data_IF_556662070211
#
_entry.id   IF_556662070211
#
_cell.length_a   1.000
_cell.length_b   1.000
_cell.length_c   1.000
_cell.angle_alpha   90.00
_cell.angle_beta   90.00
_cell.angle_gamma   90.00
#
_symmetry.space_group_name_H-M   'P 1'
#
loop_
_entity.id
_entity.type
_entity.pdbx_description
1 polymer ?
#
# COMPACT_ATOMS: atom_id res chain seq x y z
N UNK A 1 18.76 0.76 7.42
CA UNK A 1 20.12 0.95 7.54
C UNK A 1 20.16 -0.62 8.57
N UNK A 2 21.21 -1.20 8.08
CA UNK A 2 21.42 -2.25 9.05
C UNK A 2 23.31 -2.00 9.68
N UNK A 3 23.40 -2.58 10.49
CA UNK A 3 24.53 -2.66 11.10
C UNK A 3 25.53 -3.70 11.28
N UNK A 4 26.40 -4.64 10.95
CA UNK A 4 27.29 -5.87 11.29
C UNK A 4 28.09 -4.93 12.44
N UNK A 5 29.54 -5.58 12.88
CA UNK A 5 29.92 -5.77 13.89
C UNK A 5 31.12 -4.33 13.62
N UNK A 6 31.74 -4.37 12.26
CA UNK A 6 32.97 -3.42 12.08
C UNK A 6 31.74 -2.34 10.83
N UNK A 7 30.71 -2.38 10.09
CA UNK A 7 30.31 -1.58 8.76
C UNK A 7 28.54 -1.42 9.11
N UNK A 8 28.23 -0.94 8.51
CA UNK A 8 27.19 -0.18 8.29
C UNK A 8 26.56 -0.33 6.50
N UNK A 9 25.42 -0.99 6.46
CA UNK A 9 25.16 -0.55 4.83
C UNK A 9 23.57 0.01 4.87
N UNK A 10 22.98 0.52 3.64
CA UNK A 10 21.76 0.37 3.59
C UNK A 10 20.88 -0.84 2.42
N UNK A 11 19.97 -1.15 2.43
CA UNK A 11 19.14 -1.88 1.87
C UNK A 11 17.99 -1.20 1.64
N UNK A 12 17.65 -1.04 0.58
CA UNK A 12 16.61 -0.91 -0.28
C UNK A 12 14.81 -1.43 0.41
N UNK A 13 14.16 -1.29 0.71
CA UNK A 13 12.92 -1.31 1.67
C UNK A 13 12.83 -2.88 0.26
N UNK A 14 12.27 -3.04 -1.22
CA UNK A 14 12.05 -4.01 -1.82
C UNK A 14 12.94 -4.92 -1.76
N UNK A 15 14.15 -4.77 -1.85
CA UNK A 15 15.15 -6.02 -1.48
C UNK A 15 15.14 -6.86 -0.03
N UNK A 16 14.64 -5.65 1.06
CA UNK A 16 14.98 -5.90 2.13
C UNK A 16 13.96 -7.89 2.84
N UNK A 17 12.57 -7.67 2.29
CA UNK A 17 11.82 -9.20 2.41
C UNK A 17 12.15 -9.73 1.26
N UNK A 18 12.83 -10.58 1.59
CA UNK A 18 13.24 -12.16 0.24
C UNK A 18 11.78 -12.84 -0.08
N UNK A 19 11.59 -13.31 1.21
CA UNK A 19 10.43 -14.36 1.14
C UNK A 19 9.36 -14.35 2.64
N UNK A 20 8.73 -15.00 2.86
CA UNK A 20 8.24 -15.22 4.27
C UNK A 20 9.03 -15.91 5.37
N UNK A 21 9.13 -15.06 6.63
CA UNK A 21 9.95 -15.57 7.41
C UNK A 21 11.49 -14.88 7.52
N UNK A 22 11.92 -14.98 6.07
CA UNK A 22 13.60 -14.15 5.42
C UNK A 22 13.21 -12.91 5.15
N UNK A 23 14.57 -12.30 6.07
CA UNK A 23 14.75 -10.80 5.31
C UNK A 23 16.70 -10.64 4.59
N UNK A 24 17.07 -9.95 4.40
CA UNK A 24 18.42 -9.48 3.96
C UNK A 24 18.84 -9.46 4.63
N UNK A 25 18.71 -9.95 6.32
CA UNK A 25 19.83 -9.84 7.46
C UNK A 25 20.99 -11.11 7.36
N UNK A 26 22.20 -10.74 7.61
CA UNK A 26 23.09 -11.70 7.76
C UNK A 26 23.46 -11.94 9.37
N UNK A 27 24.00 -13.21 9.52
CA UNK A 27 24.18 -13.55 10.51
C UNK A 27 25.19 -12.62 11.32
N UNK A 28 25.07 -11.69 12.85
CA UNK A 28 25.25 -10.83 13.04
C UNK A 28 25.15 -9.44 12.57
N UNK A 29 23.80 -9.30 11.93
CA UNK A 29 23.60 -7.93 11.39
C UNK A 29 22.09 -8.40 12.02
N UNK A 30 21.97 -6.07 12.72
CA UNK A 30 20.81 -5.79 13.25
C UNK A 30 20.06 -4.61 12.69
N UNK A 31 19.18 -4.75 12.08
CA UNK A 31 18.25 -3.38 11.52
C UNK A 31 18.63 -2.67 12.75
N UNK A 32 18.74 -0.94 12.21
CA UNK A 32 19.46 -0.04 13.35
C UNK A 32 18.25 1.14 13.05
N UNK A 33 17.93 1.52 11.73
CA UNK A 33 16.92 2.68 11.03
C UNK A 33 16.14 2.03 9.88
N UNK A 34 15.04 2.79 9.74
CA UNK A 34 14.59 2.73 8.82
C UNK A 34 14.71 4.52 8.37
N UNK A 35 14.72 4.11 7.01
CA UNK A 35 15.17 5.86 6.28
C UNK A 35 13.92 6.05 4.99
N UNK A 36 13.11 6.73 5.54
CA UNK A 36 12.30 7.45 4.98
C UNK A 36 12.91 8.85 4.24
N UNK A 37 13.05 8.96 2.64
CA UNK A 37 13.59 10.04 2.31
C UNK A 37 13.05 11.19 1.91
N UNK A 38 13.01 12.41 2.02
CA UNK A 38 11.81 13.67 2.02
C UNK A 38 11.42 13.07 0.55
N UNK A 39 11.89 12.79 -0.65
CA UNK A 39 11.52 12.46 -2.11
C UNK A 39 10.10 11.26 -1.72
N UNK A 40 10.34 10.83 -0.63
CA UNK A 40 9.30 9.50 -0.78
C UNK A 40 7.90 10.10 -0.05
N UNK A 41 8.06 11.04 0.68
CA UNK A 41 6.64 11.75 1.07
C UNK A 41 6.17 12.88 1.06
N UNK A 42 7.38 13.68 0.42
CA UNK A 42 6.81 15.32 0.25
C UNK A 42 5.66 15.43 -1.08
N UNK A 43 4.97 15.67 -0.45
CA UNK A 43 3.51 16.55 -1.52
C UNK A 43 2.60 15.16 -1.54
N UNK A 44 2.75 14.31 -0.88
CA UNK A 44 1.82 12.92 -0.70
C UNK A 44 1.08 13.03 0.44
N UNK A 45 -0.16 12.70 0.49
CA UNK A 45 -1.28 12.91 1.30
C UNK A 45 -1.71 11.31 1.29
N UNK A 46 -1.90 10.27 2.25
CA UNK A 46 -1.71 9.11 2.15
C UNK A 46 -2.79 8.31 3.44
N UNK A 47 -3.51 7.07 2.93
CA UNK A 47 -4.49 6.55 4.07
C UNK A 47 -4.00 5.22 3.92
N UNK A 48 -3.72 4.64 5.48
CA UNK A 48 -3.88 3.01 5.60
C UNK A 48 -5.10 2.63 6.23
N UNK A 49 -5.28 1.65 5.44
CA UNK A 49 -6.54 0.69 6.26
C UNK A 49 -5.97 -1.05 6.96
N UNK A 50 -6.57 -0.93 7.95
CA UNK A 50 -5.88 -2.69 8.88
C UNK A 50 -7.00 -3.03 8.62
N UNK A 51 -7.85 -4.26 7.51
CA UNK A 51 -8.45 -5.30 7.44
C UNK A 51 -8.41 -6.84 9.24
N UNK A 52 -8.68 -6.42 10.27
CA UNK A 52 -8.54 -7.74 10.82
C UNK A 52 -9.89 -8.02 11.34
N UNK A 53 -10.22 -9.34 12.31
CA UNK A 53 -11.25 -9.88 12.15
C UNK A 53 -11.81 -8.93 13.55
N UNK A 54 -10.60 -8.80 14.46
CA UNK A 54 -11.43 -7.69 16.05
C UNK A 54 -10.64 -6.20 15.69
N UNK A 55 -11.10 -5.47 16.46
CA UNK A 55 -11.02 -3.90 16.75
C UNK A 55 -8.98 -3.76 17.31
N UNK A 56 -8.92 -4.55 17.89
CA UNK A 56 -7.38 -4.90 19.26
C UNK A 56 -6.66 -5.71 19.50
N UNK A 57 -5.51 -5.94 19.33
CA UNK A 57 -4.09 -7.69 19.85
C UNK A 57 -5.05 -8.29 18.45
N UNK A 58 -5.38 -8.06 17.33
CA UNK A 58 -5.30 -8.63 15.92
C UNK A 58 -4.57 -8.67 14.84
N UNK A 59 -3.84 -10.08 14.32
CA UNK A 59 -3.06 -10.15 12.94
C UNK A 59 -3.92 -9.78 12.13
N UNK A 60 -3.73 -8.15 11.02
CA UNK A 60 -4.11 -7.84 9.86
C UNK A 60 -4.21 -9.30 9.06
N UNK A 61 -5.75 -9.67 8.59
CA UNK A 61 -6.19 -10.32 7.69
C UNK A 61 -6.02 -9.59 6.27
N UNK A 62 -5.33 -8.18 6.58
CA UNK A 62 -5.21 -7.94 4.77
C UNK A 62 -4.62 -6.07 5.25
N UNK A 63 -3.92 -5.67 4.60
CA UNK A 63 -3.61 -4.08 4.96
C UNK A 63 -3.05 -3.35 3.64
N UNK A 64 -3.76 -2.23 3.86
CA UNK A 64 -3.48 -1.69 2.34
C UNK A 64 -3.48 -0.13 3.09
N UNK A 65 -2.31 0.39 2.09
CA UNK A 65 -1.86 1.71 1.81
C UNK A 65 -2.04 2.45 0.99
N UNK A 66 -2.34 3.52 0.37
CA UNK A 66 -2.49 4.32 -0.55
C UNK A 66 -1.97 5.60 -0.36
N UNK A 67 -1.00 6.26 -1.13
CA UNK A 67 -0.54 7.65 -0.91
C UNK A 67 -0.75 8.12 -2.47
N UNK A 68 -1.34 9.16 -2.33
CA UNK A 68 -1.46 10.33 -3.74
C UNK A 68 -0.84 11.33 -3.58
N UNK A 69 -0.66 12.05 -4.75
CA UNK A 69 -0.09 13.37 -5.07
C UNK A 69 -1.07 13.76 -6.02
N UNK A 70 -1.41 15.20 -6.25
CA UNK A 70 -2.47 15.31 -7.06
C UNK A 70 -1.98 16.63 -7.94
N UNK A 71 -2.29 17.11 -8.80
CA UNK A 71 -2.15 18.19 -9.61
C UNK A 71 -2.40 19.51 -8.70
N UNK A 72 -2.04 20.62 -9.22
CA UNK A 72 -1.54 22.02 -8.69
C UNK A 72 -3.42 22.42 -8.37
N UNK A 73 -4.35 21.76 -9.64
CA UNK A 73 -5.41 22.17 -9.59
C UNK A 73 -6.62 20.79 -8.85
N UNK A 74 -5.58 20.09 -8.23
CA UNK A 74 -6.92 19.10 -7.60
C UNK A 74 -7.30 18.04 -8.40
N UNK A 75 -7.23 18.24 -10.16
CA UNK A 75 -8.02 17.21 -10.95
C UNK A 75 -7.80 16.14 -11.16
N UNK A 76 -6.52 15.84 -11.35
CA UNK A 76 -5.56 14.86 -11.94
C UNK A 76 -4.31 14.73 -10.64
N UNK A 77 -4.59 13.07 -11.00
CA UNK A 77 -3.30 12.17 -10.32
C UNK A 77 -2.17 12.28 -10.96
N UNK A 78 -1.51 13.03 -10.12
CA UNK A 78 -0.14 13.19 -10.90
C UNK A 78 1.01 12.00 -10.53
N UNK A 79 0.93 11.28 -9.18
CA UNK A 79 1.69 10.12 -8.86
C UNK A 79 0.61 9.20 -7.81
N UNK A 80 0.47 8.27 -7.81
CA UNK A 80 -0.50 7.05 -6.80
C UNK A 80 0.75 6.27 -6.37
N UNK A 81 0.80 5.49 -5.23
CA UNK A 81 1.63 4.27 -4.35
C UNK A 81 0.78 3.67 -3.53
N UNK A 82 0.57 2.49 -4.04
CA UNK A 82 0.37 1.58 -3.09
C UNK A 82 0.36 0.15 -3.45
N UNK A 83 0.65 -0.15 -1.66
CA UNK A 83 1.42 -1.00 -0.69
C UNK A 83 0.33 -1.84 -0.20
N UNK A 84 0.29 -3.42 -0.14
CA UNK A 84 -0.56 -4.10 0.46
C UNK A 84 0.75 -5.25 1.37
N UNK A 85 -0.30 -5.44 2.74
CA UNK A 85 0.43 -6.27 3.36
C UNK A 85 -0.89 -7.27 3.39
N UNK A 86 0.35 -8.74 3.77
CA UNK A 86 -0.53 -10.05 3.63
C UNK A 86 -1.55 -10.61 2.27
N UNK A 87 -1.05 -9.70 1.22
CA UNK A 87 -1.23 -9.73 -0.21
C UNK A 87 -0.65 -10.79 -0.77
N UNK A 88 0.44 -10.85 -0.64
CA UNK A 88 1.53 -12.01 -1.41
C UNK A 88 2.17 -12.45 -0.12
N UNK A 89 3.35 -13.09 -0.38
CA UNK A 89 4.50 -13.63 0.78
C UNK A 89 5.09 -12.34 1.41
N UNK A 90 5.67 -11.24 0.75
CA UNK A 90 5.57 -10.08 1.70
C UNK A 90 5.20 -8.80 1.53
N UNK A 91 5.64 -7.95 1.95
CA UNK A 91 4.63 -6.64 1.65
C UNK A 91 5.20 -6.09 0.32
N UNK A 92 4.51 -5.59 -0.55
CA UNK A 92 4.16 -5.28 -1.96
C UNK A 92 3.44 -3.78 -2.47
N UNK A 93 4.10 -3.60 -3.73
CA UNK A 93 3.43 -2.62 -4.45
C UNK A 93 2.68 -2.98 -5.08
N UNK A 94 1.86 -2.58 -6.01
CA UNK A 94 0.78 -2.26 -7.20
C UNK A 94 1.29 -1.90 -8.35
N UNK A 95 1.61 -1.97 -8.87
CA UNK A 95 2.16 -1.81 -9.90
C UNK A 95 1.40 -1.02 -11.28
N UNK A 96 0.32 -2.32 -11.46
CA UNK A 96 -0.83 -2.56 -12.41
C UNK A 96 -1.53 -0.94 -12.07
N UNK A 97 -1.98 -1.07 -10.77
CA UNK A 97 -2.94 -0.13 -10.76
C UNK A 97 -2.04 1.53 -10.44
N UNK A 98 -0.88 1.22 -10.20
CA UNK A 98 -0.20 2.55 -10.13
C UNK A 98 0.31 3.20 -11.87
N UNK A 99 0.16 2.74 -12.49
CA UNK A 99 0.64 3.13 -13.80
C UNK A 99 -0.61 3.10 -14.13
N UNK A 100 -1.96 2.55 -13.72
CA UNK A 100 -3.02 2.78 -14.48
C UNK A 100 -3.42 4.25 -14.48
N UNK A 101 -3.76 4.67 -13.08
CA UNK A 101 -4.20 5.56 -12.61
C UNK A 101 -3.83 7.32 -12.45
N UNK A 102 -2.36 6.82 -13.18
CA UNK A 102 -1.38 7.93 -12.89
C UNK A 102 -1.88 9.34 -14.67
N UNK A 103 -1.69 10.30 -14.34
CA UNK A 103 -2.10 11.23 -15.27
C UNK A 103 -4.00 11.37 -15.36
N UNK A 104 -4.45 10.50 -14.72
CA UNK A 104 -5.99 10.28 -14.97
C UNK A 104 -6.64 11.21 -13.84
N UNK A 105 -7.96 11.90 -14.22
CA UNK A 105 -8.65 13.29 -13.46
C UNK A 105 -9.01 12.43 -12.12
N UNK A 106 -9.45 13.12 -11.12
CA UNK A 106 -10.05 12.65 -9.95
C UNK A 106 -11.10 12.46 -9.91
N UNK A 107 -11.86 11.46 -10.33
CA UNK A 107 -13.14 11.32 -10.15
C UNK A 107 -13.16 9.53 -9.93
N UNK A 108 -15.01 9.08 -9.42
CA UNK A 108 -15.20 8.10 -8.63
C UNK A 108 -14.29 6.69 -9.87
N UNK A 109 -15.08 6.73 -11.37
CA UNK A 109 -15.00 5.95 -11.91
C UNK A 109 -13.34 5.43 -12.26
N UNK A 110 -12.70 6.60 -12.36
CA UNK A 110 -10.93 5.92 -12.21
C UNK A 110 -10.51 5.11 -10.82
N UNK A 111 -10.94 5.95 -9.75
CA UNK A 111 -10.88 5.22 -8.53
C UNK A 111 -11.52 3.98 -8.34
N UNK A 112 -12.58 3.58 -9.37
CA UNK A 112 -13.25 2.02 -9.14
C UNK A 112 -12.32 1.44 -9.90
N UNK A 113 -11.97 1.55 -11.07
CA UNK A 113 -10.88 0.81 -12.25
C UNK A 113 -9.47 1.05 -11.24
N UNK A 114 -8.91 2.02 -10.71
CA UNK A 114 -7.55 1.69 -10.42
C UNK A 114 -7.90 0.63 -9.01
N UNK A 115 -8.79 0.91 -8.35
CA UNK A 115 -9.14 -0.57 -7.16
C UNK A 115 -9.47 -2.03 -7.89
N UNK A 116 -9.68 -1.89 -9.02
CA UNK A 116 -9.96 -3.43 -9.72
C UNK A 116 -8.36 -3.99 -9.97
N UNK A 117 -7.68 -2.91 -10.57
CA UNK A 117 -6.63 -3.13 -11.22
C UNK A 117 -5.52 -3.94 -10.47
N UNK A 118 -6.13 -3.88 -8.78
CA UNK A 118 -4.68 -4.75 -7.54
C UNK A 118 -5.06 -5.63 -8.08
N UNK A 119 -5.92 -6.41 -8.70
CA UNK A 119 -6.06 -7.88 -8.76
C UNK A 119 -4.84 -8.72 -9.73
N UNK A 120 -4.38 -7.94 -11.22
CA UNK A 120 -3.24 -8.15 -11.50
C UNK A 120 -1.60 -8.58 -10.59
N UNK A 121 -1.64 -8.09 -9.79
CA UNK A 121 -0.54 -8.13 -8.74
C UNK A 121 -0.93 -8.84 -7.30
N UNK A 122 -1.79 -8.83 -6.83
CA UNK A 122 -2.06 -9.39 -5.62
C UNK A 122 -2.32 -10.88 -5.80
N UNK A 123 -1.56 -11.67 -5.00
CA UNK A 123 -1.72 -13.10 -4.73
C UNK A 123 -2.40 -13.05 -3.55
N UNK A 124 -2.90 -13.41 -2.70
CA UNK A 124 -3.06 -13.76 -1.42
C UNK A 124 -3.54 -15.13 -0.93
N UNK A 125 -2.82 -16.02 -0.19
CA UNK A 125 -2.79 -17.29 0.45
C UNK A 125 -4.27 -17.29 1.05
N UNK A 126 -4.97 -18.46 0.94
CA UNK A 126 -6.10 -19.35 1.66
C UNK A 126 -5.33 -19.43 3.33
N UNK A 127 -5.95 -19.05 4.39
CA UNK A 127 -6.02 -19.67 5.60
C UNK A 127 -7.03 -19.51 5.99
N UNK A 128 -6.79 -20.16 7.74
CA UNK A 128 -7.85 -20.57 8.23
C UNK A 128 -8.84 -19.12 8.68
N UNK A 129 -7.77 -17.92 8.72
CA UNK A 129 -8.72 -16.40 8.65
C UNK A 129 -9.55 -15.71 7.64
N UNK A 130 -9.06 -16.19 6.31
CA UNK A 130 -10.23 -15.66 5.37
C UNK A 130 -9.33 -16.87 4.04
N UNK A 131 -10.23 -16.94 3.04
CA UNK A 131 -10.17 -17.35 2.00
C UNK A 131 -9.43 -16.52 0.63
N UNK A 132 -8.62 -17.09 -0.35
CA UNK A 132 -7.88 -15.78 -1.00
C UNK A 132 -8.89 -15.17 -2.03
N UNK A 133 -9.78 -15.81 -2.09
CA UNK A 133 -11.36 -15.24 -2.59
C UNK A 133 -11.81 -13.86 -2.07
N UNK A 134 -11.73 -13.97 -0.34
CA UNK A 134 -12.12 -13.02 0.14
C UNK A 134 -10.93 -12.01 0.31
N UNK A 135 -9.91 -11.91 0.26
CA UNK A 135 -8.74 -11.28 0.54
C UNK A 135 -8.71 -10.39 -0.73
N UNK A 136 -8.97 -11.44 -1.76
CA UNK A 136 -9.25 -10.83 -2.81
C UNK A 136 -10.43 -9.27 -3.28
N UNK A 137 -11.22 -9.52 -2.47
CA UNK A 137 -12.91 -8.73 -2.99
C UNK A 137 -11.99 -7.90 -1.59
N UNK A 138 -11.74 -8.13 -0.24
CA UNK A 138 -11.28 -6.69 0.45
C UNK A 138 -10.31 -6.06 -0.06
N UNK A 139 -9.41 -6.31 -0.91
CA UNK A 139 -7.94 -5.74 -1.25
C UNK A 139 -9.18 -4.46 -2.13
N UNK A 140 -9.51 -4.95 -3.27
CA UNK A 140 -10.31 -4.36 -4.20
C UNK A 140 -10.91 -3.06 -3.07
N UNK A 141 -11.98 -3.41 -2.20
CA UNK A 141 -12.68 -2.06 -1.38
C UNK A 141 -11.69 -1.43 -0.67
N UNK A 142 -10.67 -1.90 -0.36
CA UNK A 142 -9.59 -1.23 0.70
C UNK A 142 -8.77 -0.36 -0.26
N UNK A 143 -8.39 -0.52 -1.29
CA UNK A 143 -7.61 0.20 -2.16
C UNK A 143 -8.61 1.54 -3.07
N UNK A 144 -10.02 1.22 -3.20
CA UNK A 144 -10.73 2.05 -3.85
C UNK A 144 -11.28 2.90 -2.26
N UNK A 145 -11.37 2.64 -1.08
CA UNK A 145 -11.29 3.43 0.14
C UNK A 145 -10.26 4.36 0.84
N UNK A 146 -9.30 3.69 1.19
CA UNK A 146 -7.91 4.49 0.69
C UNK A 146 -7.64 5.33 0.21
N UNK A 147 -7.87 5.12 -1.25
CA UNK A 147 -7.74 6.41 -2.64
C UNK A 147 -8.39 7.38 -2.32
N UNK A 148 -10.08 6.86 -2.11
CA UNK A 148 -10.72 8.49 -1.99
C UNK A 148 -10.21 9.17 -0.19
N UNK A 149 -9.95 8.15 0.77
CA UNK A 149 -9.78 8.97 1.61
C UNK A 149 -7.93 9.97 1.17
N UNK A 150 -7.45 9.13 1.03
CA UNK A 150 -5.99 9.95 0.46
C UNK A 150 -6.40 11.54 -0.42
N UNK A 151 -6.99 11.26 -1.43
CA UNK A 151 -7.49 12.45 -2.29
C UNK A 151 -8.16 13.54 -1.70
N UNK A 152 -9.19 13.10 -0.45
CA UNK A 152 -9.84 13.88 0.08
C UNK A 152 -8.74 14.37 0.97
N UNK A 153 -8.06 14.12 1.70
CA UNK A 153 -6.61 14.64 2.43
C UNK A 153 -5.81 15.37 1.85
N UNK A 154 -5.57 15.42 0.43
CA UNK A 154 -5.01 16.13 -0.95
C UNK A 154 -5.53 17.22 -1.10
N UNK A 155 -7.13 17.41 -1.00
CA UNK A 155 -7.86 18.37 -0.88
C UNK A 155 -8.75 18.30 -2.34
N UNK A 156 -8.15 16.95 -2.68
CA UNK A 156 -9.29 17.19 -4.36
C UNK A 156 -11.02 16.52 -3.51
N UNK A 157 -11.58 16.39 -4.68
CA UNK A 157 -12.85 15.79 -4.72
C UNK A 157 -13.04 14.87 -5.07
N UNK A 158 -13.70 13.58 -4.49
CA UNK A 158 -14.60 12.65 -4.80
C UNK A 158 -16.33 12.65 -4.07
N UNK A 159 -17.10 12.16 -5.22
CA UNK A 159 -18.73 12.13 -4.36
C UNK A 159 -18.82 11.17 -3.24
N UNK A 160 -18.90 11.55 -2.18
CA UNK A 160 -19.42 10.29 -1.49
C UNK A 160 -20.51 9.26 -1.67
N UNK A 161 -20.02 8.15 -2.34
CA UNK A 161 -21.13 7.35 -1.96
C UNK A 161 -20.89 6.45 -0.64
N UNK A 162 -21.77 7.08 0.21
CA UNK A 162 -22.86 6.43 1.32
C UNK A 162 -21.48 5.46 2.13
N UNK A 163 -21.35 6.51 3.35
CA UNK A 163 -21.54 5.14 4.56
C UNK A 163 -22.00 4.52 4.70
N UNK A 164 -22.16 3.23 4.55
CA UNK A 164 -22.55 1.74 4.75
C UNK A 164 -21.66 1.59 5.79
#
# INVERSE_FOLDING_TARGET
>A
EIAGEDYRRVVPINEFYIKASTVALKEGEIQTAIIIPKKAYEGYKGHYIKYAMREAMDIATTGCSVNVKLSADKKTFEDVRIAYGVAGPIPMRVPSAENFIRGKEVNEENIEAFAQKVLEDINPRDSWRASKAFRCHIGVVMARKACEKAVKQAGGKVDDRTEL
#
